data_IF_268188641057
#
_entry.id   IF_268188641057
#
_cell.length_a   1.000
_cell.length_b   1.000
_cell.length_c   1.000
_cell.angle_alpha   90.00
_cell.angle_beta   90.00
_cell.angle_gamma   90.00
#
_symmetry.space_group_name_H-M   'P 1'
#
loop_
_entity.id
_entity.type
_entity.pdbx_description
1 polymer ?
#
# COMPACT_ATOMS: atom_id res chain seq x y z
N UNK A 1 76.55 -36.71 19.85
CA UNK A 1 75.01 -36.44 19.83
C UNK A 1 74.42 -35.99 19.16
N UNK A 2 73.91 -35.72 17.91
CA UNK A 2 73.40 -35.08 17.08
C UNK A 2 71.98 -34.67 17.41
N UNK A 3 71.55 -33.43 17.65
CA UNK A 3 70.37 -33.45 17.82
C UNK A 3 69.63 -32.55 15.86
N UNK A 4 68.35 -33.61 15.83
CA UNK A 4 67.36 -33.29 15.08
C UNK A 4 66.24 -31.87 15.22
N UNK A 5 66.84 -31.14 14.16
CA UNK A 5 65.74 -29.81 14.47
C UNK A 5 64.63 -29.91 13.02
N UNK A 6 63.32 -30.64 13.76
CA UNK A 6 62.37 -31.01 13.33
C UNK A 6 61.85 -29.41 12.54
N UNK A 7 61.64 -29.09 11.29
CA UNK A 7 60.65 -27.77 10.96
C UNK A 7 59.23 -28.22 10.75
N UNK A 8 58.77 -27.64 11.79
CA UNK A 8 56.68 -27.90 10.90
C UNK A 8 56.31 -27.09 10.42
N UNK A 9 55.96 -27.27 9.36
CA UNK A 9 55.47 -25.81 8.40
C UNK A 9 54.01 -25.91 8.77
N UNK A 10 53.70 -24.93 9.15
CA UNK A 10 51.99 -24.26 9.73
C UNK A 10 51.66 -23.77 8.17
N UNK A 11 50.71 -24.76 7.07
CA UNK A 11 49.99 -24.65 6.40
C UNK A 11 48.81 -23.63 6.86
N UNK A 12 48.53 -22.16 6.46
CA UNK A 12 47.82 -21.37 6.72
C UNK A 12 46.59 -21.75 5.73
N UNK A 13 45.05 -22.90 6.30
CA UNK A 13 44.49 -22.37 5.42
C UNK A 13 43.52 -21.14 5.43
N UNK A 14 43.22 -20.32 4.57
CA UNK A 14 42.87 -19.17 4.06
C UNK A 14 41.44 -19.68 4.04
N UNK A 15 40.34 -19.45 4.68
CA UNK A 15 39.03 -20.41 4.70
C UNK A 15 38.38 -18.91 3.41
N UNK A 16 38.21 -19.19 2.63
CA UNK A 16 37.03 -18.77 1.54
C UNK A 16 35.73 -18.53 2.17
N UNK A 17 35.17 -17.04 2.72
CA UNK A 17 34.13 -16.79 3.63
C UNK A 17 33.44 -16.62 1.81
N UNK A 18 32.78 -17.33 1.50
CA UNK A 18 31.44 -17.22 0.81
C UNK A 18 30.21 -16.84 1.40
N UNK A 19 30.27 -15.10 0.53
CA UNK A 19 29.06 -14.29 1.34
C UNK A 19 27.79 -15.37 0.52
N UNK A 20 26.68 -16.04 1.05
CA UNK A 20 25.76 -16.34 1.21
C UNK A 20 24.74 -15.43 0.38
N UNK A 21 24.45 -15.44 -0.65
CA UNK A 21 23.81 -14.25 -1.44
C UNK A 21 21.96 -15.49 -1.15
N UNK A 22 21.43 -15.00 0.08
CA UNK A 22 19.92 -15.45 0.45
C UNK A 22 19.62 -14.43 -0.90
N UNK A 23 18.56 -15.78 -1.32
CA UNK A 23 17.82 -15.65 -2.74
C UNK A 23 16.35 -15.75 -2.30
N UNK A 24 15.62 -14.56 -1.82
CA UNK A 24 14.52 -14.65 -1.45
C UNK A 24 13.24 -14.70 -2.66
N UNK A 25 13.17 -15.36 -3.10
CA UNK A 25 12.18 -15.67 -4.00
C UNK A 25 10.64 -14.57 -3.27
N UNK A 26 10.18 -13.90 -3.55
CA UNK A 26 9.05 -13.53 -3.21
C UNK A 26 7.76 -14.26 -3.70
N UNK A 27 7.04 -14.41 -2.20
CA UNK A 27 5.82 -15.08 -2.32
C UNK A 27 4.94 -14.63 -3.49
N UNK A 28 4.40 -14.79 -4.85
CA UNK A 28 3.27 -14.55 -5.19
C UNK A 28 2.21 -15.07 -5.10
N UNK A 29 0.94 -14.07 -4.87
CA UNK A 29 -0.75 -14.34 -4.53
C UNK A 29 -1.38 -14.11 -5.48
N UNK A 30 -2.84 -14.00 -5.37
CA UNK A 30 -3.69 -13.52 -6.49
C UNK A 30 -5.03 -13.25 -5.42
N UNK A 31 -5.36 -12.20 -5.26
CA UNK A 31 -6.90 -11.96 -4.83
C UNK A 31 -8.15 -11.42 -5.81
N UNK A 32 -9.03 -12.00 -5.42
CA UNK A 32 -10.21 -11.61 -6.41
C UNK A 32 -11.36 -10.91 -5.51
N UNK A 33 -11.15 -9.69 -6.34
CA UNK A 33 -12.04 -8.32 -5.93
C UNK A 33 -13.86 -9.06 -6.58
N UNK A 34 -14.27 -9.14 -5.37
CA UNK A 34 -15.84 -9.15 -6.18
C UNK A 34 -16.41 -7.47 -5.78
N UNK A 35 -16.55 -7.52 -7.21
CA UNK A 35 -17.50 -5.84 -7.50
C UNK A 35 -18.88 -5.97 -7.46
N UNK A 36 -19.88 -5.78 -6.96
CA UNK A 36 -21.07 -5.28 -6.67
C UNK A 36 -22.11 -4.39 -7.79
N UNK A 37 -22.87 -4.46 -8.20
CA UNK A 37 -23.48 -2.92 -8.85
C UNK A 37 -23.57 -1.87 -7.64
N UNK A 38 -23.00 -0.39 -8.42
CA UNK A 38 -23.12 0.32 -7.37
C UNK A 38 -21.27 0.72 -6.84
N UNK A 39 -21.28 1.41 -6.02
CA UNK A 39 -19.47 2.06 -5.45
C UNK A 39 -19.34 0.95 -4.86
N UNK A 40 -17.79 0.97 -5.06
CA UNK A 40 -17.01 -0.95 -4.25
C UNK A 40 -15.59 -0.21 -3.70
N UNK A 41 -15.58 -0.10 -2.48
CA UNK A 41 -14.48 0.71 -1.70
C UNK A 41 -13.64 -0.61 -1.97
N UNK A 42 -12.63 -0.02 -2.74
CA UNK A 42 -11.05 -1.19 -3.35
C UNK A 42 -9.74 -0.79 -2.59
N UNK A 43 -9.02 -2.12 -2.29
CA UNK A 43 -7.92 -1.70 -1.70
C UNK A 43 -7.17 -2.68 -2.79
N UNK A 44 -5.46 -2.85 -2.64
CA UNK A 44 -4.80 -4.27 -2.70
C UNK A 44 -4.02 -4.41 -1.87
N UNK A 45 -4.34 -6.47 -1.35
CA UNK A 45 -3.93 -6.82 -0.41
C UNK A 45 -2.32 -7.11 -0.71
N UNK A 46 -2.12 -7.13 -1.96
CA UNK A 46 -1.15 -7.34 -2.60
C UNK A 46 0.22 -6.58 -2.82
N UNK A 47 1.47 -6.48 -3.01
CA UNK A 47 2.20 -5.78 -3.84
C UNK A 47 2.61 -6.24 -5.72
N UNK A 48 2.66 -4.87 -6.21
CA UNK A 48 3.40 -4.86 -7.48
C UNK A 48 4.92 -5.46 -7.65
N UNK A 49 5.56 -5.58 -8.66
CA UNK A 49 6.77 -6.33 -8.37
C UNK A 49 7.64 -5.00 -7.72
N UNK A 50 8.93 -5.71 -6.93
CA UNK A 50 9.97 -4.83 -6.46
C UNK A 50 10.96 -5.15 -7.62
N UNK A 51 11.47 -4.19 -8.29
CA UNK A 51 12.77 -4.17 -9.21
C UNK A 51 14.14 -3.84 -8.58
N UNK A 52 13.97 -3.37 -7.39
CA UNK A 52 15.61 -3.19 -6.61
C UNK A 52 15.05 -3.23 -5.02
N UNK A 53 16.38 -3.50 -4.12
CA UNK A 53 16.41 -3.68 -3.10
C UNK A 53 17.41 -3.13 -2.72
N UNK A 54 18.07 -2.49 -1.95
CA UNK A 54 19.31 -1.85 -1.47
C UNK A 54 19.45 -0.97 0.15
N UNK A 55 20.46 -0.80 0.31
CA UNK A 55 20.83 0.17 0.94
C UNK A 55 20.79 1.84 0.72
N UNK A 56 20.67 2.42 1.63
CA UNK A 56 20.68 4.03 1.43
C UNK A 56 21.18 5.01 2.33
N UNK A 57 21.53 6.15 2.08
CA UNK A 57 21.84 7.18 2.46
C UNK A 57 21.11 8.49 2.47
N UNK A 58 20.69 9.34 3.06
CA UNK A 58 19.81 10.36 3.40
C UNK A 58 20.12 11.27 2.73
N UNK A 59 19.94 12.22 1.98
CA UNK A 59 19.53 13.65 2.24
C UNK A 59 19.57 14.68 3.23
N UNK A 60 20.15 15.93 3.52
CA UNK A 60 19.58 16.61 4.22
C UNK A 60 18.23 17.15 4.68
N UNK A 61 17.75 17.69 3.45
CA UNK A 61 16.76 17.82 2.88
C UNK A 61 15.52 16.39 3.29
N UNK A 62 16.01 15.18 3.31
CA UNK A 62 15.53 14.17 3.21
C UNK A 62 14.55 13.89 2.20
N UNK A 63 14.88 14.73 0.72
CA UNK A 63 13.34 14.45 -0.14
C UNK A 63 14.54 13.70 -1.28
N UNK A 64 15.99 13.39 -0.83
CA UNK A 64 16.76 12.11 -1.43
C UNK A 64 17.19 10.96 -1.21
N UNK A 65 17.33 10.31 -1.40
CA UNK A 65 18.08 8.99 -1.21
C UNK A 65 19.22 8.63 -1.88
N UNK A 66 20.44 8.24 -1.22
CA UNK A 66 21.85 7.89 -2.53
C UNK A 66 21.76 6.32 -2.34
N UNK A 67 21.91 5.74 -3.49
CA UNK A 67 21.60 4.33 -2.75
C UNK A 67 22.95 3.87 -2.99
N UNK A 68 23.13 2.69 -1.64
CA UNK A 68 25.08 2.56 -1.29
C UNK A 68 24.82 1.04 -2.58
N UNK A 69 26.26 0.71 -2.28
CA UNK A 69 26.63 -0.58 -2.83
C UNK A 69 27.45 -0.59 -4.38
N UNK A 70 28.64 -1.32 -4.93
CA UNK A 70 29.24 -0.90 -5.79
C UNK A 70 28.98 -1.62 -7.01
N UNK A 71 27.62 -2.51 -6.74
CA UNK A 71 26.60 -3.34 -7.71
C UNK A 71 25.65 -2.65 -8.15
N UNK A 72 25.21 -1.66 -7.81
CA UNK A 72 24.24 -0.93 -7.99
C UNK A 72 24.56 0.30 -8.70
N UNK A 73 24.15 0.56 -10.35
CA UNK A 73 24.60 1.84 -11.00
C UNK A 73 23.18 2.21 -11.75
N UNK A 74 22.71 3.25 -10.96
CA UNK A 74 20.89 3.67 -11.79
C UNK A 74 21.47 4.51 -13.49
N UNK A 75 20.39 4.02 -14.04
CA UNK A 75 20.34 5.17 -15.40
C UNK A 75 19.40 6.35 -14.99
N UNK A 76 19.54 7.43 -15.95
CA UNK A 76 19.32 8.72 -15.90
C UNK A 76 17.75 8.33 -16.43
N UNK A 77 16.65 8.46 -15.38
CA UNK A 77 15.25 8.61 -15.18
C UNK A 77 14.86 7.25 -15.42
N UNK A 78 15.54 5.68 -15.07
CA UNK A 78 15.13 5.12 -14.29
C UNK A 78 13.56 4.75 -14.16
N UNK A 79 13.51 5.43 -12.88
CA UNK A 79 12.33 5.31 -11.93
C UNK A 79 10.89 6.63 -11.90
N UNK A 80 11.32 7.50 -12.83
CA UNK A 80 10.38 8.31 -13.20
C UNK A 80 10.00 8.43 -14.77
N UNK A 81 9.83 8.00 -15.55
CA UNK A 81 9.52 7.63 -17.08
C UNK A 81 8.30 8.32 -16.76
N UNK A 82 8.48 9.76 -17.63
CA UNK A 82 6.72 10.12 -17.98
C UNK A 82 6.35 11.48 -17.16
N UNK A 83 5.30 11.37 -17.29
CA UNK A 83 4.09 12.67 -16.23
C UNK A 83 3.42 12.12 -14.99
N UNK A 84 3.80 10.51 -14.90
CA UNK A 84 3.01 10.48 -13.81
C UNK A 84 4.38 9.16 -12.42
N UNK A 85 4.08 9.28 -11.60
CA UNK A 85 5.02 8.71 -11.04
C UNK A 85 4.99 7.14 -11.35
N UNK A 86 5.87 6.45 -11.95
CA UNK A 86 5.63 4.61 -11.64
C UNK A 86 6.23 4.22 -11.22
N UNK A 87 7.18 4.75 -9.88
CA UNK A 87 7.76 3.63 -8.80
C UNK A 87 7.61 4.41 -7.63
N UNK A 88 7.54 3.72 -6.77
CA UNK A 88 7.60 4.02 -4.90
C UNK A 88 8.84 3.46 -4.51
N UNK A 89 9.31 4.09 -3.46
CA UNK A 89 10.17 3.61 -2.62
C UNK A 89 9.36 3.31 -1.15
N UNK A 90 9.64 2.36 -0.59
CA UNK A 90 9.62 1.78 1.06
C UNK A 90 10.50 1.30 1.33
N UNK A 91 10.84 2.17 3.15
CA UNK A 91 11.47 1.97 3.95
C UNK A 91 11.23 0.73 4.91
N UNK A 92 12.30 -0.50 5.00
CA UNK A 92 12.31 -1.53 5.11
C UNK A 92 12.68 -1.97 6.50
N UNK A 93 13.59 -0.81 7.23
CA UNK A 93 14.34 -0.68 8.22
C UNK A 93 14.35 0.63 9.01
N UNK A 94 13.49 0.97 10.11
CA UNK A 94 13.75 1.90 11.20
C UNK A 94 12.54 1.74 11.91
N UNK A 95 12.89 1.59 13.48
CA UNK A 95 11.57 1.67 14.60
C UNK A 95 10.60 2.71 14.04
N UNK A 96 9.35 2.65 13.67
CA UNK A 96 8.24 3.58 13.43
C UNK A 96 7.88 4.03 12.66
N UNK A 97 9.35 3.63 11.35
CA UNK A 97 9.01 4.06 9.78
C UNK A 97 9.05 3.07 9.07
N UNK A 98 8.90 2.16 9.34
CA UNK A 98 8.72 0.48 8.36
C UNK A 98 7.66 0.41 8.01
N UNK A 99 7.53 0.72 6.56
CA UNK A 99 6.51 0.40 5.47
C UNK A 99 6.36 1.68 4.74
N UNK A 100 6.92 3.07 5.67
CA UNK A 100 6.97 4.32 4.71
C UNK A 100 7.02 4.15 3.36
N UNK A 101 5.84 4.64 2.42
CA UNK A 101 6.18 4.10 1.00
C UNK A 101 5.86 6.05 0.78
N UNK A 102 6.71 6.27 -0.51
CA UNK A 102 6.81 7.60 -1.19
C UNK A 102 7.01 7.05 -2.74
N UNK A 103 6.27 8.50 -3.66
CA UNK A 103 6.57 7.92 -5.21
C UNK A 103 8.08 8.44 -5.44
N UNK A 104 8.41 8.07 -6.43
CA UNK A 104 9.94 8.88 -6.97
C UNK A 104 9.46 9.48 -7.96
N UNK A 105 9.99 10.91 -8.31
CA UNK A 105 9.86 12.00 -8.81
C UNK A 105 11.06 12.23 -9.68
N UNK A 106 12.62 11.48 -9.62
CA UNK A 106 13.62 11.80 -10.08
C UNK A 106 14.45 10.44 -10.13
N UNK A 107 15.15 10.08 -10.83
CA UNK A 107 16.39 9.65 -11.15
C UNK A 107 17.61 9.54 -11.43
N UNK A 108 18.48 10.10 -10.69
CA UNK A 108 20.12 10.67 -11.46
C UNK A 108 20.85 9.58 -11.57
N UNK A 109 21.69 9.24 -12.45
CA UNK A 109 22.92 8.24 -12.39
C UNK A 109 23.88 8.76 -11.69
N UNK A 110 23.80 10.74 -11.26
CA UNK A 110 25.05 10.81 -10.43
C UNK A 110 24.49 10.42 -9.29
N UNK A 111 25.67 9.85 -8.34
CA UNK A 111 25.56 9.47 -7.30
C UNK A 111 24.65 8.95 -6.54
N UNK A 112 24.27 7.69 -7.73
CA UNK A 112 22.91 7.39 -7.82
C UNK A 112 21.48 7.36 -6.43
N UNK A 113 21.48 8.88 -7.07
CA UNK A 113 20.21 10.08 -6.83
C UNK A 113 18.84 9.06 -7.10
N UNK A 114 18.06 9.26 -5.87
CA UNK A 114 16.33 8.78 -6.01
C UNK A 114 15.88 9.97 -5.66
N UNK A 115 15.02 10.92 -5.98
CA UNK A 115 14.26 12.27 -5.13
C UNK A 115 12.79 11.80 -5.27
N UNK A 116 12.28 11.89 -4.16
CA UNK A 116 10.70 11.41 -3.48
C UNK A 116 9.99 12.65 -3.64
N UNK A 117 8.76 12.37 -3.76
CA UNK A 117 7.68 13.46 -3.80
C UNK A 117 7.29 13.93 -2.09
N UNK A 118 7.70 12.87 -1.15
CA UNK A 118 7.54 13.53 0.02
C UNK A 118 8.93 13.11 0.81
N UNK A 119 8.97 13.75 1.57
CA UNK A 119 10.70 14.24 2.98
C UNK A 119 10.91 12.33 3.71
N UNK A 120 11.28 11.91 3.96
CA UNK A 120 11.72 10.48 4.87
C UNK A 120 11.22 11.11 6.39
N UNK A 121 10.39 10.04 7.19
CA UNK A 121 10.57 10.90 8.65
C UNK A 121 11.57 10.63 8.98
N UNK A 122 12.03 11.62 10.01
CA UNK A 122 13.45 12.21 10.80
C UNK A 122 13.76 11.25 11.62
N UNK A 123 13.28 9.64 12.00
CA UNK A 123 13.87 8.46 12.77
C UNK A 123 14.08 7.69 11.61
N UNK A 124 14.05 7.67 10.44
CA UNK A 124 14.88 7.03 9.47
C UNK A 124 16.76 7.61 9.37
N UNK A 125 17.71 6.74 9.41
CA UNK A 125 19.03 6.78 9.60
C UNK A 125 19.51 6.34 8.12
N UNK A 126 21.18 7.22 7.73
CA UNK A 126 21.72 6.48 6.93
C UNK A 126 21.80 5.12 7.08
N UNK A 127 22.59 4.39 5.80
CA UNK A 127 22.41 3.03 5.87
C UNK A 127 21.30 2.16 6.22
N UNK A 128 19.86 3.02 5.95
CA UNK A 128 18.72 1.90 5.47
C UNK A 128 18.66 1.57 4.54
N UNK A 129 17.64 0.20 4.53
CA UNK A 129 17.00 -0.99 3.71
C UNK A 129 16.15 -0.20 3.25
N UNK A 130 16.28 0.00 1.84
CA UNK A 130 15.19 0.14 0.71
C UNK A 130 14.78 -0.58 0.03
N UNK A 131 12.98 -0.52 -0.53
CA UNK A 131 13.08 -1.21 -1.46
C UNK A 131 12.05 -0.30 -2.82
N UNK A 132 12.58 -0.56 -4.17
CA UNK A 132 11.54 0.00 -4.99
C UNK A 132 10.81 -0.36 -5.75
N UNK A 133 9.33 -0.09 -5.58
CA UNK A 133 7.88 -0.95 -5.97
C UNK A 133 7.74 -0.05 -7.60
N UNK A 134 7.83 -0.85 -8.16
CA UNK A 134 7.03 -0.58 -9.92
C UNK A 134 5.48 -0.41 -9.52
N UNK A 135 5.04 0.64 -9.25
CA UNK A 135 3.34 0.86 -9.52
C UNK A 135 2.52 0.22 -10.54
N UNK A 136 1.45 -0.27 -9.69
CA UNK A 136 0.34 -0.86 -10.62
C UNK A 136 -0.02 0.89 -11.57
N UNK A 137 -0.62 0.11 -12.52
CA UNK A 137 -1.46 1.64 -13.52
C UNK A 137 -2.93 1.02 -13.30
N UNK A 138 -3.43 1.93 -14.05
CA UNK A 138 -4.72 1.68 -14.74
C UNK A 138 -5.02 0.16 -15.79
N UNK A 139 -3.84 0.33 -16.72
CA UNK A 139 -3.94 -0.70 -17.57
C UNK A 139 -3.13 -2.14 -17.02
N UNK A 140 -2.08 -2.07 -16.06
CA UNK A 140 -2.01 -3.29 -15.12
C UNK A 140 -2.93 -4.11 -14.41
N UNK A 141 -3.61 -3.34 -13.66
CA UNK A 141 -4.63 -4.25 -13.04
C UNK A 141 -6.21 -4.36 -13.70
N UNK A 142 -6.62 -3.30 -14.85
CA UNK A 142 -7.68 -3.80 -15.47
C UNK A 142 -7.56 -4.26 -16.86
N UNK A 143 -6.31 -3.39 -17.32
CA UNK A 143 -5.95 -4.08 -18.93
C UNK A 143 -6.61 -2.33 -20.02
N UNK A 144 -5.92 -2.63 -21.32
CA UNK A 144 -6.99 -2.15 -22.20
C UNK A 144 -6.70 -2.90 -23.50
N UNK A 145 -7.75 -2.89 -24.18
CA UNK A 145 -8.97 -2.93 -23.08
C UNK A 145 -9.28 -4.04 -21.96
N UNK A 146 -9.91 -3.16 -21.19
CA UNK A 146 -10.21 -4.02 -19.89
C UNK A 146 -10.68 -5.56 -20.12
N UNK A 147 -9.60 -6.50 -19.47
CA UNK A 147 -9.72 -7.49 -19.76
C UNK A 147 -10.11 -8.49 -18.01
N UNK A 148 -10.26 -7.19 -17.31
CA UNK A 148 -11.11 -7.22 -15.81
C UNK A 148 -12.41 -8.04 -16.23
N UNK A 149 -13.19 -7.61 -17.28
CA UNK A 149 -14.52 -7.84 -16.50
C UNK A 149 -15.32 -6.10 -16.80
N UNK A 150 -14.45 -5.55 -16.58
CA UNK A 150 -15.01 -3.96 -16.42
C UNK A 150 -16.05 -3.48 -17.77
N UNK A 151 -16.97 -2.41 -17.55
CA UNK A 151 -18.11 -2.40 -18.73
C UNK A 151 -17.35 -1.10 -19.15
N UNK A 152 -16.97 -1.34 -20.56
CA UNK A 152 -16.47 -0.21 -21.58
C UNK A 152 -17.76 0.02 -22.36
N UNK A 153 -17.84 1.68 -22.49
CA UNK A 153 -18.61 2.61 -23.01
C UNK A 153 -18.34 3.78 -23.92
N UNK A 154 -19.27 4.36 -24.59
CA UNK A 154 -18.75 6.05 -25.06
C UNK A 154 -18.72 6.97 -24.20
N UNK A 155 -19.04 6.61 -23.23
CA UNK A 155 -18.95 7.64 -22.17
C UNK A 155 -19.19 7.41 -20.56
N UNK A 156 -19.17 7.99 -19.47
CA UNK A 156 -18.48 7.51 -18.10
C UNK A 156 -19.76 7.04 -17.95
N UNK A 157 -21.48 7.38 -18.37
CA UNK A 157 -22.62 7.16 -17.96
C UNK A 157 -22.99 5.59 -18.21
N UNK A 158 -22.42 5.28 -19.49
CA UNK A 158 -22.37 4.16 -19.68
C UNK A 158 -21.00 3.10 -19.46
N UNK A 159 -19.98 3.06 -18.66
CA UNK A 159 -19.26 2.71 -18.33
C UNK A 159 -18.99 2.45 -16.80
N UNK A 160 -18.39 1.34 -16.45
CA UNK A 160 -17.41 1.48 -15.11
C UNK A 160 -16.90 2.24 -14.93
N UNK A 161 -16.78 3.19 -13.81
CA UNK A 161 -15.58 4.33 -13.37
C UNK A 161 -14.76 4.07 -11.92
N UNK A 162 -13.37 4.45 -12.23
CA UNK A 162 -12.29 3.77 -11.04
C UNK A 162 -12.64 5.21 -10.84
N UNK A 163 -12.63 5.23 -9.56
CA UNK A 163 -11.89 6.69 -8.82
C UNK A 163 -11.06 6.43 -7.98
N UNK A 164 -10.62 7.69 -8.23
CA UNK A 164 -8.91 7.66 -7.19
C UNK A 164 -8.96 8.58 -6.58
N UNK A 165 -9.03 8.57 -4.98
CA UNK A 165 -8.87 9.86 -4.60
C UNK A 165 -7.87 10.72 -4.58
N UNK A 166 -8.34 11.85 -4.46
CA UNK A 166 -7.17 13.08 -5.21
C UNK A 166 -6.88 14.14 -3.97
N UNK A 167 -7.53 14.37 -2.95
CA UNK A 167 -7.32 14.81 -1.18
C UNK A 167 -8.51 15.90 -1.24
N UNK A 168 -9.15 16.09 -2.57
CA UNK A 168 -10.25 17.18 -2.01
C UNK A 168 -11.46 16.54 -2.98
N UNK A 169 -11.35 15.32 -3.59
CA UNK A 169 -12.32 14.55 -3.81
C UNK A 169 -12.11 13.45 -4.25
N UNK A 170 -12.22 12.82 -5.68
CA UNK A 170 -11.95 11.94 -6.68
C UNK A 170 -11.91 12.45 -8.33
N UNK A 171 -10.78 11.80 -8.54
CA UNK A 171 -10.03 11.76 -10.21
C UNK A 171 -10.93 10.30 -10.36
N UNK A 172 -11.90 10.64 -11.64
CA UNK A 172 -12.47 9.61 -11.89
C UNK A 172 -12.43 8.94 -13.66
N UNK A 173 -12.00 7.71 -13.58
CA UNK A 173 -11.66 6.95 -15.05
C UNK A 173 -12.43 5.97 -15.52
N UNK A 174 -12.51 5.98 -17.16
CA UNK A 174 -12.94 4.98 -17.48
C UNK A 174 -12.90 4.70 -18.88
N UNK A 175 -12.82 3.25 -18.88
CA UNK A 175 -12.42 3.13 -20.47
C UNK A 175 -13.37 3.68 -21.73
N UNK A 176 -12.78 4.10 -22.24
CA UNK A 176 -13.64 4.83 -23.08
C UNK A 176 -13.81 3.50 -24.70
N UNK A 177 -14.76 3.52 -25.13
CA UNK A 177 -15.06 2.47 -26.50
C UNK A 177 -13.83 3.13 -27.98
N UNK A 178 -14.23 4.30 -27.87
CA UNK A 178 -13.74 5.10 -29.01
C UNK A 178 -15.08 5.68 -29.62
N UNK A 179 -16.82 5.07 -29.51
CA UNK A 179 -17.44 5.77 -29.90
C UNK A 179 -17.87 7.05 -28.86
N UNK A 180 -18.58 8.42 -29.61
CA UNK A 180 -19.06 9.37 -29.14
C UNK A 180 -17.96 10.36 -29.00
N UNK A 181 -17.75 10.83 -27.81
CA UNK A 181 -16.83 12.35 -27.76
C UNK A 181 -15.85 11.85 -26.97
N UNK A 182 -15.01 10.69 -26.73
CA UNK A 182 -14.00 10.26 -25.96
C UNK A 182 -13.24 9.33 -27.04
N UNK A 183 -12.37 9.63 -27.54
CA UNK A 183 -11.20 8.60 -28.14
C UNK A 183 -10.82 7.49 -27.39
N UNK A 184 -10.72 6.15 -28.21
CA UNK A 184 -10.42 4.73 -27.32
C UNK A 184 -9.08 5.07 -26.29
N UNK A 185 -9.69 4.28 -24.90
CA UNK A 185 -8.45 4.10 -24.02
C UNK A 185 -9.22 4.46 -22.75
N UNK A 186 -8.21 4.64 -21.86
CA UNK A 186 -7.95 5.08 -20.73
C UNK A 186 -8.82 6.68 -20.36
N UNK A 187 -9.54 7.21 -19.98
CA UNK A 187 -9.64 8.43 -19.98
C UNK A 187 -10.24 9.02 -18.93
N UNK A 188 -9.70 10.24 -18.42
CA UNK A 188 -10.04 10.87 -17.26
C UNK A 188 -11.30 11.25 -17.75
N UNK A 189 -12.89 11.27 -16.58
CA UNK A 189 -13.70 12.29 -16.85
C UNK A 189 -13.46 14.24 -16.93
N UNK A 190 -13.47 14.99 -18.47
CA UNK A 190 -13.52 15.98 -18.54
C UNK A 190 -12.17 15.88 -19.67
N UNK A 191 -11.72 15.17 -19.40
CA UNK A 191 -10.41 15.21 -20.82
C UNK A 191 -10.53 13.38 -21.75
N UNK A 192 -10.87 13.87 -22.77
CA UNK A 192 -11.82 13.84 -24.15
C UNK A 192 -10.14 12.50 -24.92
N UNK A 193 -9.34 13.12 -24.77
CA UNK A 193 -7.87 12.69 -26.04
C UNK A 193 -7.10 11.90 -24.97
N UNK A 194 -6.56 12.66 -23.98
CA UNK A 194 -5.27 12.03 -23.30
C UNK A 194 -5.84 10.32 -22.61
N UNK A 195 -4.63 9.83 -23.00
CA UNK A 195 -4.79 8.36 -23.05
C UNK A 195 -4.40 8.14 -21.18
N UNK A 196 -5.00 7.49 -19.65
CA UNK A 196 -4.82 7.57 -18.51
C UNK A 196 -4.32 6.53 -18.38
N UNK A 197 -4.33 5.51 -19.07
CA UNK A 197 -3.15 4.07 -18.98
C UNK A 197 -2.47 3.74 -17.98
N UNK A 198 -1.34 4.82 -18.03
CA UNK A 198 -0.29 4.86 -17.24
C UNK A 198 -0.60 5.84 -15.81
N UNK A 199 -1.53 5.89 -15.40
CA UNK A 199 -2.06 6.66 -14.24
C UNK A 199 -2.07 5.72 -13.05
N UNK A 200 -0.93 5.98 -12.57
CA UNK A 200 -0.96 4.70 -11.11
C UNK A 200 -1.77 4.36 -10.38
N UNK A 201 -2.01 3.80 -9.25
CA UNK A 201 -2.49 3.41 -8.48
C UNK A 201 -1.65 3.17 -7.31
N UNK A 202 -2.10 3.61 -6.13
CA UNK A 202 -1.14 3.87 -5.02
C UNK A 202 -0.84 2.78 -3.87
N UNK A 203 0.19 2.03 -3.34
CA UNK A 203 0.16 0.70 -2.43
C UNK A 203 -0.69 0.55 -1.52
N UNK A 204 -0.90 1.34 -1.11
CA UNK A 204 -1.11 2.00 0.81
C UNK A 204 -3.15 2.80 0.42
N UNK A 205 -3.15 3.04 -1.02
CA UNK A 205 -4.10 3.58 -1.19
C UNK A 205 -5.56 2.85 -1.32
N UNK A 206 -6.63 3.24 -0.88
CA UNK A 206 -7.73 2.74 -1.56
C UNK A 206 -8.62 3.50 -2.28
N UNK A 207 -9.37 3.29 -3.21
CA UNK A 207 -9.80 3.73 -4.76
C UNK A 207 -11.55 3.33 -4.72
N UNK A 208 -12.02 3.55 -5.56
CA UNK A 208 -13.71 2.77 -5.83
C UNK A 208 -13.62 2.47 -6.86
N UNK A 209 -14.86 1.86 -7.29
CA UNK A 209 -15.44 1.24 -8.62
C UNK A 209 -17.00 1.17 -8.75
N UNK A 210 -17.15 2.46 -9.24
CA UNK A 210 -18.43 2.54 -9.57
C UNK A 210 -18.98 1.75 -11.04
N UNK A 211 -19.66 0.25 -10.47
CA UNK A 211 -20.31 -0.75 -11.57
C UNK A 211 -21.39 -0.58 -11.85
N UNK A 212 -21.96 -0.72 -13.01
CA UNK A 212 -22.97 -1.09 -13.24
C UNK A 212 -23.82 -2.66 -13.01
N UNK A 213 -23.02 -3.54 -13.34
CA UNK A 213 -22.97 -5.28 -12.89
C UNK A 213 -22.13 -5.98 -12.32
N UNK A 214 -22.46 -6.90 -11.55
CA UNK A 214 -21.20 -7.61 -10.72
C UNK A 214 -20.51 -8.30 -11.38
N UNK A 215 -19.00 -8.38 -11.06
CA UNK A 215 -17.82 -9.06 -11.70
C UNK A 215 -17.17 -9.28 -11.10
N UNK A 216 -16.08 -10.05 -11.32
CA UNK A 216 -14.62 -10.21 -10.31
C UNK A 216 -13.73 -9.65 -11.43
N UNK A 217 -12.74 -9.10 -10.22
CA UNK A 217 -11.69 -8.69 -10.76
C UNK A 217 -10.43 -9.55 -10.21
N UNK A 218 -9.95 -10.48 -10.52
CA UNK A 218 -8.67 -11.11 -10.58
C UNK A 218 -7.38 -9.87 -10.41
N UNK A 219 -6.35 -9.92 -9.37
CA UNK A 219 -5.21 -9.36 -9.29
C UNK A 219 -3.81 -9.67 -8.74
N UNK A 220 -2.83 -10.01 -9.41
CA UNK A 220 -1.89 -11.17 -8.72
C UNK A 220 -0.56 -9.99 -8.70
N UNK A 221 0.05 -10.48 -7.62
CA UNK A 221 0.80 -9.57 -6.98
C UNK A 221 1.76 -10.60 -5.99
N UNK A 222 2.70 -9.73 -5.41
CA UNK A 222 3.21 -10.19 -3.90
C UNK A 222 2.32 -10.26 -2.97
N UNK A 223 2.62 -10.82 -2.16
CA UNK A 223 1.82 -11.11 -0.62
C UNK A 223 3.36 -9.84 -0.05
N UNK A 224 2.38 -8.87 0.70
CA UNK A 224 3.34 -7.76 1.44
C UNK A 224 4.38 -8.71 2.78
N UNK A 225 5.40 -8.53 2.95
CA UNK A 225 5.75 -8.89 4.31
C UNK A 225 5.92 -7.63 4.93
N UNK A 226 6.27 -7.54 6.13
CA UNK A 226 6.14 -6.69 7.40
C UNK A 226 5.28 -5.72 7.56
N UNK A 227 5.22 -4.57 8.08
CA UNK A 227 4.31 -3.37 8.48
C UNK A 227 3.94 -2.72 6.97
N UNK A 228 3.00 -2.23 7.22
CA UNK A 228 2.55 -1.05 6.54
C UNK A 228 2.59 0.95 7.43
N UNK A 229 3.20 1.48 6.78
CA UNK A 229 2.79 3.16 7.24
C UNK A 229 1.78 3.54 6.27
N UNK A 230 0.78 3.82 6.99
CA UNK A 230 -0.23 5.09 6.60
C UNK A 230 -0.48 6.78 6.92
N UNK A 231 -0.51 7.10 5.95
CA UNK A 231 -0.01 8.81 6.51
C UNK A 231 -1.45 9.25 6.40
N UNK A 232 -2.36 9.56 7.58
CA UNK A 232 -3.36 10.36 7.65
C UNK A 232 -3.83 11.45 7.39
N UNK A 233 -4.31 12.13 6.83
CA UNK A 233 -4.96 13.75 6.71
C UNK A 233 -6.06 14.07 7.23
N UNK A 234 -6.28 15.41 8.07
CA UNK A 234 -7.70 15.39 8.67
C UNK A 234 -8.78 15.37 7.60
N UNK A 235 -9.85 14.45 8.36
CA UNK A 235 -10.73 14.50 6.84
C UNK A 235 -10.49 12.89 6.98
N UNK A 236 -11.27 12.79 5.79
CA UNK A 236 -11.50 11.38 4.84
C UNK A 236 -10.33 10.79 4.05
N UNK A 237 -9.62 9.51 4.86
CA UNK A 237 -8.76 9.06 4.37
C UNK A 237 -8.98 7.65 3.77
N UNK A 238 -8.68 7.11 2.75
CA UNK A 238 -9.07 5.87 1.93
C UNK A 238 -8.05 5.05 1.85
N UNK A 239 -7.95 3.72 2.72
CA UNK A 239 -6.82 2.97 3.31
C UNK A 239 -7.15 1.56 2.86
N UNK A 240 -6.30 1.33 1.89
CA UNK A 240 -6.11 -0.32 1.82
C UNK A 240 -6.11 -1.46 2.67
N UNK A 241 -6.77 -1.93 2.95
CA UNK A 241 -6.38 -2.85 3.60
C UNK A 241 -5.44 -4.42 3.26
N UNK A 242 -4.25 -3.67 3.58
CA UNK A 242 -3.24 -4.72 3.07
C UNK A 242 -2.84 -6.12 3.21
N UNK A 243 -3.92 -6.25 4.34
CA UNK A 243 -3.73 -7.85 4.87
C UNK A 243 -5.07 -8.82 4.32
N UNK A 244 -5.10 -9.96 3.75
CA UNK A 244 -6.13 -10.46 3.01
C UNK A 244 -6.97 -11.11 4.64
N UNK A 245 -8.25 -10.70 4.85
CA UNK A 245 -8.82 -11.56 5.48
C UNK A 245 -8.86 -13.05 5.11
N UNK A 246 -8.17 -14.36 5.93
CA UNK A 246 -8.15 -15.89 5.53
C UNK A 246 -9.70 -16.13 5.82
N UNK A 247 -10.13 -16.04 4.14
CA UNK A 247 -11.61 -16.66 4.77
C UNK A 247 -11.70 -18.43 4.24
N UNK A 248 -11.58 -19.02 4.97
CA UNK A 248 -11.49 -20.86 5.61
C UNK A 248 -13.22 -20.87 4.91
N UNK A 249 -12.89 -21.70 4.19
CA UNK A 249 -14.49 -22.42 3.74
C UNK A 249 -14.76 -23.55 5.03
N UNK A 250 -13.81 -23.72 6.05
CA UNK A 250 -14.32 -24.66 7.22
C UNK A 250 -14.61 -23.78 8.53
N UNK A 251 -15.15 -22.94 8.31
CA UNK A 251 -15.86 -22.39 10.07
C UNK A 251 -14.49 -21.96 10.94
N UNK A 252 -13.70 -21.30 10.24
CA UNK A 252 -12.65 -20.11 11.51
C UNK A 252 -13.17 -19.36 11.19
N UNK A 253 -14.19 -18.40 12.57
CA UNK A 253 -14.39 -17.37 12.28
C UNK A 253 -13.73 -16.04 11.90
N UNK A 254 -13.92 -15.22 11.11
CA UNK A 254 -12.75 -14.10 10.76
C UNK A 254 -12.57 -13.78 11.72
N UNK A 255 -12.99 -13.20 13.15
CA UNK A 255 -12.37 -13.10 14.64
C UNK A 255 -11.10 -13.52 15.01
N UNK A 256 -10.55 -15.02 14.15
CA UNK A 256 -9.71 -15.65 14.75
C UNK A 256 -8.35 -15.60 13.79
N UNK A 257 -8.82 -15.06 12.73
CA UNK A 257 -7.80 -15.58 11.54
C UNK A 257 -7.31 -14.78 10.59
N UNK A 258 -8.25 -13.17 10.97
CA UNK A 258 -8.28 -12.18 10.02
C UNK A 258 -8.14 -10.70 11.04
N UNK A 259 -7.86 -10.05 10.06
CA UNK A 259 -7.48 -8.77 10.53
C UNK A 259 -8.70 -7.58 11.69
N UNK A 260 -8.80 -7.65 12.52
CA UNK A 260 -10.08 -7.00 12.91
C UNK A 260 -9.86 -5.44 13.54
N UNK A 261 -10.51 -5.20 14.22
CA UNK A 261 -10.86 -3.58 14.69
C UNK A 261 -9.84 -3.81 16.10
N UNK A 262 -9.26 -5.08 16.67
CA UNK A 262 -9.30 -5.38 18.21
C UNK A 262 -7.56 -5.49 17.47
N UNK A 263 -7.42 -6.03 16.87
CA UNK A 263 -5.57 -6.57 16.39
C UNK A 263 -5.13 -5.66 15.00
N UNK A 264 -5.56 -4.91 14.93
CA UNK A 264 -5.31 -3.84 13.62
C UNK A 264 -4.25 -3.23 14.06
N UNK A 265 -3.67 -3.22 15.33
CA UNK A 265 -3.02 -1.48 15.83
C UNK A 265 -3.74 0.13 15.72
N UNK A 266 -4.60 0.03 15.00
CA UNK A 266 -5.71 0.97 14.78
C UNK A 266 -5.97 2.26 16.08
N UNK A 267 -6.29 1.19 17.33
CA UNK A 267 -6.19 2.26 18.40
C UNK A 267 -5.08 2.33 19.11
N UNK A 268 -3.77 2.28 18.48
CA UNK A 268 -2.56 3.07 18.88
C UNK A 268 -2.60 4.85 18.37
N UNK A 269 -2.70 4.43 17.33
CA UNK A 269 -2.21 5.42 16.21
C UNK A 269 -2.98 6.60 16.45
N UNK A 270 -4.72 5.93 16.08
CA UNK A 270 -5.96 6.84 16.04
C UNK A 270 -5.65 7.41 17.46
N UNK A 271 -6.92 8.93 17.11
CA UNK A 271 -7.14 9.59 18.46
C UNK A 271 -8.15 9.03 19.04
N UNK A 272 -8.13 8.75 20.35
CA UNK A 272 -9.09 7.77 20.82
C UNK A 272 -9.70 9.01 21.67
N UNK A 273 -11.06 8.79 22.23
CA UNK A 273 -12.06 9.73 22.69
C UNK A 273 -12.96 8.94 23.39
N UNK A 274 -13.47 9.67 24.69
CA UNK A 274 -14.68 9.15 25.31
C UNK A 274 -16.17 9.27 25.08
N UNK A 275 -16.31 10.05 23.78
CA UNK A 275 -16.91 10.26 22.77
C UNK A 275 -16.55 10.29 21.31
N UNK A 276 -17.51 9.42 20.46
CA UNK A 276 -17.32 9.45 19.15
C UNK A 276 -16.95 11.29 18.55
N UNK A 277 -17.12 12.30 18.74
CA UNK A 277 -17.24 13.27 18.79
C UNK A 277 -15.62 13.91 18.74
N UNK A 278 -15.10 12.96 19.27
CA UNK A 278 -13.43 13.15 19.60
C UNK A 278 -12.64 12.74 19.77
N UNK A 279 -13.10 11.27 18.98
CA UNK A 279 -12.16 10.52 18.53
C UNK A 279 -11.90 9.78 17.04
N UNK A 280 -11.16 9.95 16.58
CA UNK A 280 -11.14 9.45 14.80
C UNK A 280 -11.68 8.62 14.55
N UNK A 281 -12.74 8.25 13.45
CA UNK A 281 -13.57 7.23 12.87
C UNK A 281 -13.14 5.99 12.09
N UNK A 282 -13.28 4.94 12.43
CA UNK A 282 -13.18 3.99 11.15
C UNK A 282 -14.35 3.39 10.44
N UNK A 283 -14.95 3.99 8.75
CA UNK A 283 -15.78 3.76 8.30
C UNK A 283 -15.91 2.30 7.40
N UNK A 284 -16.89 1.31 8.01
CA UNK A 284 -16.39 0.01 6.92
C UNK A 284 -18.29 0.09 6.45
N UNK A 285 -17.90 -0.14 4.99
CA UNK A 285 -18.98 -0.07 3.73
C UNK A 285 -19.73 -1.13 4.41
N UNK A 286 -21.18 -1.39 4.79
CA UNK A 286 -21.83 -2.13 5.33
C UNK A 286 -23.19 -2.59 3.40
N UNK A 287 -22.73 -1.82 2.39
CA UNK A 287 -24.04 -2.11 1.18
C UNK A 287 -24.83 -0.91 0.50
N UNK A 288 -25.14 -0.33 2.18
CA UNK A 288 -26.02 1.14 2.36
C UNK A 288 -25.62 2.37 2.51
N UNK A 289 -24.77 1.95 3.24
CA UNK A 289 -23.58 2.90 4.00
C UNK A 289 -22.58 2.74 4.69
N UNK A 290 -22.09 3.30 5.80
CA UNK A 290 -21.29 3.20 6.83
C UNK A 290 -21.48 2.79 8.35
N UNK A 291 -21.18 1.69 8.81
CA UNK A 291 -20.86 1.17 10.00
C UNK A 291 -19.75 2.11 10.48
N UNK A 292 -19.79 2.58 11.31
CA UNK A 292 -18.59 3.67 12.07
C UNK A 292 -18.29 3.81 13.12
N UNK A 293 -17.08 3.06 13.36
CA UNK A 293 -16.45 2.66 14.75
C UNK A 293 -15.37 3.77 15.51
N UNK A 294 -15.12 3.73 16.52
CA UNK A 294 -14.12 4.52 17.16
C UNK A 294 -13.84 4.22 18.50
N UNK A 295 -12.38 4.24 18.95
CA UNK A 295 -11.94 3.64 20.30
C UNK A 295 -11.92 4.57 21.08
N UNK A 296 -13.10 3.99 22.09
CA UNK A 296 -13.35 4.54 23.80
C UNK A 296 -11.76 4.67 24.24
N UNK A 297 -11.44 5.74 24.83
CA UNK A 297 -10.71 6.00 26.12
C UNK A 297 -10.82 5.53 27.31
N UNK A 298 -12.39 5.34 27.37
CA UNK A 298 -12.75 5.14 28.66
C UNK A 298 -14.47 5.79 28.88
N UNK A 299 -15.23 6.35 30.66
CA UNK A 299 -16.15 6.70 30.41
C UNK A 299 -17.23 5.81 30.50
N UNK A 300 -18.50 6.09 30.19
CA UNK A 300 -19.35 5.37 30.28
C UNK A 300 -19.88 4.38 29.33
N UNK A 301 -18.71 4.33 28.55
CA UNK A 301 -18.81 3.02 27.54
C UNK A 301 -17.65 2.33 27.89
N UNK A 302 -17.29 2.42 28.85
CA UNK A 302 -15.91 1.73 28.87
C UNK A 302 -14.68 2.05 27.80
N UNK A 303 -13.22 1.29 28.19
CA UNK A 303 -12.34 1.24 27.45
C UNK A 303 -12.49 0.34 26.11
N UNK A 304 -12.17 1.07 24.69
CA UNK A 304 -12.25 -0.47 23.59
C UNK A 304 -12.89 0.18 22.44
N UNK A 305 -13.22 -0.53 21.44
CA UNK A 305 -14.04 -0.40 20.02
C UNK A 305 -15.30 -0.50 20.20
N UNK A 306 -16.21 1.19 20.13
CA UNK A 306 -17.46 1.12 20.07
C UNK A 306 -18.12 1.22 18.36
N UNK A 307 -19.37 0.91 18.55
CA UNK A 307 -20.22 1.51 17.93
C UNK A 307 -21.24 2.54 17.53
N UNK A 308 -20.65 3.89 16.33
CA UNK A 308 -21.57 4.91 17.07
C UNK A 308 -22.80 5.02 16.38
N UNK A 309 -23.66 4.94 17.54
CA UNK A 309 -24.98 4.72 17.97
C UNK A 309 -25.36 3.46 18.25
N UNK A 310 -24.77 2.49 18.49
CA UNK A 310 -24.48 1.33 18.80
C UNK A 310 -24.89 1.52 20.52
N UNK A 311 -24.82 0.16 21.26
CA UNK A 311 -24.56 -0.04 22.72
C UNK A 311 -23.22 -0.13 22.85
N UNK A 312 -23.26 -0.22 23.90
CA UNK A 312 -21.46 -0.16 24.87
C UNK A 312 -20.69 -1.84 24.61
N UNK A 313 -21.07 -2.61 24.12
CA UNK A 313 -20.33 -3.31 23.79
C UNK A 313 -19.09 -3.07 22.57
N UNK A 314 -17.87 -3.99 23.40
CA UNK A 314 -16.82 -3.74 22.75
C UNK A 314 -16.75 -4.17 20.89
N UNK A 315 -16.31 -3.80 20.30
CA UNK A 315 -16.59 -3.81 18.57
C UNK A 315 -14.68 -4.83 18.35
N UNK A 316 -14.31 -4.79 18.89
CA UNK A 316 -13.07 -5.11 18.52
C UNK A 316 -12.86 -6.24 17.69
N UNK A 317 -13.75 -7.25 17.86
CA UNK A 317 -14.04 -8.53 16.98
C UNK A 317 -14.49 -8.34 14.95
N UNK A 318 -14.85 -6.85 15.55
CA UNK A 318 -15.32 -6.53 13.78
C UNK A 318 -14.28 -6.38 12.95
N UNK A 319 -14.06 -7.59 12.24
CA UNK A 319 -13.66 -7.54 10.88
C UNK A 319 -13.30 -6.29 10.04
N UNK A 320 -12.16 -5.95 9.53
CA UNK A 320 -11.90 -5.13 8.72
C UNK A 320 -11.88 -5.98 6.98
N UNK A 321 -12.40 -4.70 6.30
CA UNK A 321 -13.01 -5.25 4.64
C UNK A 321 -11.73 -5.75 3.65
N UNK A 322 -11.79 -7.00 3.23
CA UNK A 322 -11.25 -6.99 2.38
C UNK A 322 -11.03 -5.77 1.34
N UNK A 323 -10.19 -5.28 0.43
CA UNK A 323 -9.57 -4.20 -0.41
C UNK A 323 -9.47 -2.85 0.53
N UNK A 324 -10.45 -2.17 1.03
CA UNK A 324 -10.39 -0.57 1.73
C UNK A 324 -11.41 -0.15 2.43
N UNK A 325 -10.90 0.55 3.26
CA UNK A 325 -12.13 1.16 4.73
C UNK A 325 -11.06 2.56 4.40
N UNK A 326 -12.28 2.99 5.07
CA UNK A 326 -12.18 4.55 5.55
C UNK A 326 -11.83 5.08 6.90
N UNK A 327 -10.95 5.79 7.07
CA UNK A 327 -10.42 6.73 8.39
C UNK A 327 -11.07 8.26 8.12
N UNK A 328 -11.66 8.29 8.64
CA UNK A 328 -12.31 9.79 9.04
C UNK A 328 -11.49 10.46 10.41
N UNK A 329 -10.41 11.24 10.11
CA UNK A 329 -9.17 11.87 11.13
C UNK A 329 -9.77 13.26 11.30
N UNK A 330 -10.00 12.99 12.75
CA UNK A 330 -10.23 14.42 13.40
C UNK A 330 -9.28 15.35 14.12
N UNK A 331 -8.06 14.55 14.60
CA UNK A 331 -6.94 15.22 14.62
C UNK A 331 -6.06 15.70 13.45
N UNK A 332 -5.16 16.25 14.02
CA UNK A 332 -3.73 16.42 13.21
C UNK A 332 -3.54 15.24 12.01
N UNK A 333 -2.71 15.39 10.94
CA UNK A 333 -1.79 14.81 10.50
C UNK A 333 -1.19 14.00 10.53
N UNK A 334 -1.04 12.47 10.87
CA UNK A 334 -0.25 11.23 11.54
C UNK A 334 -0.29 10.49 10.71
N UNK A 335 0.93 9.90 10.92
CA UNK A 335 1.03 8.27 10.06
C UNK A 335 1.06 6.93 11.75
N UNK A 336 -0.37 6.35 10.32
CA UNK A 336 -0.02 5.18 11.35
C UNK A 336 0.38 3.89 11.14
N UNK A 337 0.48 3.02 11.91
CA UNK A 337 1.25 1.60 11.63
C UNK A 337 0.24 0.58 11.46
N UNK A 338 -0.25 -0.06 10.24
CA UNK A 338 -0.95 -0.85 9.82
C UNK A 338 0.29 -2.50 10.47
N UNK A 339 -0.16 -2.69 11.35
CA UNK A 339 0.39 -4.49 11.84
C UNK A 339 -0.20 -5.25 10.67
N UNK A 340 0.72 -6.47 10.57
CA UNK A 340 -0.02 -7.76 9.32
C UNK A 340 -0.81 -8.32 10.59
N UNK A 341 -0.74 -8.29 11.85
CA UNK A 341 -1.15 -9.70 12.82
C UNK A 341 -0.59 -10.68 12.44
N UNK A 342 -0.11 -11.24 14.25
CA UNK A 342 0.45 -12.46 13.87
C UNK A 342 -0.57 -13.55 13.80
N UNK A 343 -0.12 -14.53 12.16
CA UNK A 343 -0.46 -15.15 11.46
C UNK A 343 -0.39 -16.66 11.85
#
# INVERSE_FOLDING_TARGET
MKRFFCLAASCLLAASVYAEVLVTTPVMGFVTLNVLPGTNFIGFALLPAMELQGVANISPQRTSLFLQGSQIELAENQFNGGTHATHAVEIVTASGSVGFTTEITGTLAEDNEITLASPIPANVQDGATVKIWKLWTLADVFGAPPVSGLTVGPEPALADVIQIPNGSGFDQYFYANGAGSYTQGWRLIGDATTNQAKVPLKLNGGFAIRAGTSKSITIVGQVKPGQTLVNLQPGNNFVANLCPVKFDAADVNPDQVGRNLGNSGLSTDLTPGVHYRQADLVLIWNGTGYDQYYYSSGGLAGQGWRLLGGDNSDRSAVPLPDGAYVIFRRGDATSIQLDLGEF
#
